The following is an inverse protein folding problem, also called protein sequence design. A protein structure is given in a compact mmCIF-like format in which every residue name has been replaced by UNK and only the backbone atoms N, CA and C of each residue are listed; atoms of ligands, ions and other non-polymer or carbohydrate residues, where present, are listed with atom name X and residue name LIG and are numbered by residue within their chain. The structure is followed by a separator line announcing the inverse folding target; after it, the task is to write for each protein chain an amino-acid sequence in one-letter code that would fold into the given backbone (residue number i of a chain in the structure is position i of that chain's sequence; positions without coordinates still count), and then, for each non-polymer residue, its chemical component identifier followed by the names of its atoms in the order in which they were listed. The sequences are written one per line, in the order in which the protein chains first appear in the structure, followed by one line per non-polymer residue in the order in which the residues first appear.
data_IF_560619555740
#
_entry.id   IF_560619555740
#
_cell.length_a   1.000
_cell.length_b   1.000
_cell.length_c   1.000
_cell.angle_alpha   90.00
_cell.angle_beta   90.00
_cell.angle_gamma   90.00
#
_symmetry.space_group_name_H-M   'P 1'
#
loop_
_entity.id
_entity.type
_entity.pdbx_description
1 polymer ?
#
# COMPACT_ATOMS: atom_id res chain seq x y z
N UNK A 1 17.50 21.18 -0.74
CA UNK A 1 19.10 19.98 -0.12
C UNK A 1 18.17 18.94 0.28
N UNK A 2 18.92 17.73 -0.54
CA UNK A 2 18.71 16.26 0.33
C UNK A 2 19.47 15.81 0.74
N UNK A 3 19.29 14.71 1.57
CA UNK A 3 20.00 13.77 2.35
C UNK A 3 20.19 12.35 1.50
N UNK A 4 21.24 11.91 1.43
CA UNK A 4 21.71 10.66 1.16
C UNK A 4 21.59 9.75 2.49
N UNK A 5 20.80 8.37 2.62
CA UNK A 5 21.10 7.54 3.65
C UNK A 5 22.37 6.73 3.47
N UNK A 6 23.04 6.63 4.55
CA UNK A 6 24.22 5.60 4.24
C UNK A 6 23.55 4.32 4.39
N UNK A 7 24.38 3.60 3.64
CA UNK A 7 24.01 1.98 2.80
C UNK A 7 24.01 1.47 4.04
N UNK A 8 25.09 1.66 5.23
CA UNK A 8 25.14 1.18 6.55
C UNK A 8 23.69 0.29 7.13
N UNK A 9 22.78 1.50 7.13
CA UNK A 9 21.94 1.51 7.42
C UNK A 9 21.15 0.49 7.19
N UNK A 10 20.81 0.06 6.09
CA UNK A 10 20.65 -0.80 5.32
C UNK A 10 20.63 -2.54 5.36
N UNK A 11 21.89 -2.30 6.15
CA UNK A 11 22.74 -3.76 6.51
C UNK A 11 22.57 -3.81 8.63
N UNK A 12 22.31 -2.91 8.92
CA UNK A 12 22.37 -3.11 10.42
C UNK A 12 21.15 -3.93 10.86
N UNK A 13 21.54 -4.78 11.58
CA UNK A 13 21.13 -5.83 12.29
C UNK A 13 20.04 -5.72 13.50
N UNK A 14 20.36 -4.69 14.14
CA UNK A 14 19.95 -4.01 15.29
C UNK A 14 18.66 -3.04 14.91
N UNK A 15 18.15 -2.63 13.81
CA UNK A 15 17.47 -1.73 13.70
C UNK A 15 15.95 -2.06 13.81
N UNK A 16 15.17 -2.13 14.73
CA UNK A 16 13.55 -2.28 14.50
C UNK A 16 12.87 -1.72 14.11
N UNK A 17 12.90 -0.23 13.97
CA UNK A 17 12.16 0.79 13.25
C UNK A 17 13.30 1.78 12.83
N UNK A 18 13.00 1.91 10.99
CA UNK A 18 13.38 2.98 10.54
C UNK A 18 12.47 3.63 9.92
N UNK A 19 12.37 5.00 9.95
CA UNK A 19 11.70 6.11 9.51
C UNK A 19 12.51 6.83 8.73
N UNK A 20 11.83 7.20 7.27
CA UNK A 20 12.74 7.80 6.49
C UNK A 20 11.75 9.47 5.86
N UNK A 21 11.63 10.17 6.37
CA UNK A 21 10.97 11.36 6.10
C UNK A 21 11.50 12.16 4.56
N UNK A 22 10.53 13.03 3.92
CA UNK A 22 10.71 13.53 2.80
C UNK A 22 12.01 14.90 3.40
N UNK A 23 13.03 14.70 2.00
CA UNK A 23 14.49 15.05 2.34
C UNK A 23 15.35 14.34 2.05
N UNK A 24 14.90 13.33 2.56
CA UNK A 24 16.03 11.71 2.15
C UNK A 24 15.50 10.72 1.18
N UNK A 25 16.97 10.62 0.69
CA UNK A 25 17.32 9.96 -1.05
C UNK A 25 18.31 8.81 -0.20
N UNK A 26 17.84 7.42 -1.06
CA UNK A 26 18.51 6.24 -1.02
C UNK A 26 18.82 5.81 -2.24
N UNK A 27 19.97 4.78 -1.83
CA UNK A 27 20.26 3.81 -2.92
C UNK A 27 19.99 2.39 -1.99
N UNK A 28 19.11 1.15 -1.99
CA UNK A 28 19.38 0.10 -1.43
C UNK A 28 20.34 -1.10 -2.18
N UNK A 29 21.46 -1.22 -1.26
CA UNK A 29 22.14 -2.06 -1.52
C UNK A 29 22.08 -3.35 -2.01
N UNK A 30 22.75 -4.54 -2.61
CA UNK A 30 22.41 -5.34 -3.12
C UNK A 30 22.29 -6.75 -2.20
N UNK A 31 22.74 -6.22 -1.01
CA UNK A 31 23.05 -6.80 0.54
C UNK A 31 22.09 -6.71 1.37
N UNK A 32 21.72 -5.67 1.07
CA UNK A 32 20.10 -5.23 1.92
C UNK A 32 19.39 -6.06 2.70
N UNK A 33 20.03 -6.38 4.32
CA UNK A 33 19.11 -7.10 5.48
C UNK A 33 18.98 -6.85 6.23
N UNK A 34 17.61 -6.44 6.93
CA UNK A 34 17.72 -5.89 8.07
C UNK A 34 16.46 -6.95 9.02
N UNK A 35 17.44 -7.57 9.59
CA UNK A 35 16.09 -9.21 10.37
C UNK A 35 15.66 -8.72 11.62
N UNK A 36 16.28 -7.53 11.91
CA UNK A 36 15.10 -6.93 13.13
C UNK A 36 14.55 -5.90 13.45
N UNK A 37 14.14 -5.73 11.58
CA UNK A 37 12.77 -4.64 11.44
C UNK A 37 11.74 -4.95 11.50
N UNK A 38 10.97 -3.86 12.12
CA UNK A 38 9.15 -4.23 12.27
C UNK A 38 8.42 -3.50 11.96
N UNK A 39 9.17 -2.26 11.89
CA UNK A 39 8.35 -0.70 11.36
C UNK A 39 9.09 -0.27 10.53
N UNK A 40 8.87 0.14 9.04
CA UNK A 40 9.26 1.14 8.24
C UNK A 40 8.21 1.67 7.71
N UNK A 41 8.67 2.89 8.18
CA UNK A 41 8.18 4.31 7.32
C UNK A 41 8.57 5.16 6.15
N UNK A 42 8.24 5.26 5.12
CA UNK A 42 9.13 5.81 3.85
C UNK A 42 8.02 7.01 3.52
N UNK A 43 8.07 8.52 3.58
CA UNK A 43 7.35 9.71 3.36
C UNK A 43 8.48 10.23 2.31
N UNK A 44 8.29 10.31 0.79
CA UNK A 44 8.57 11.38 -0.28
C UNK A 44 10.28 11.02 -0.42
N UNK A 45 10.14 9.62 0.31
CA UNK A 45 11.79 9.50 -0.15
C UNK A 45 12.20 8.88 -1.41
N UNK A 46 13.21 9.60 -2.55
CA UNK A 46 13.60 8.95 -3.76
C UNK A 46 14.42 8.18 -3.67
N UNK A 47 14.20 6.96 -4.60
CA UNK A 47 15.20 5.82 -4.34
C UNK A 47 16.07 6.06 -5.71
N UNK A 48 17.50 5.22 -6.05
CA UNK A 48 18.26 5.37 -7.28
C UNK A 48 18.34 4.32 -7.44
N UNK A 49 17.97 3.13 -7.24
CA UNK A 49 17.42 1.88 -7.61
C UNK A 49 16.69 2.23 -9.17
N UNK A 50 17.52 1.54 -10.18
CA UNK A 50 16.55 1.07 -11.45
C UNK A 50 16.35 -0.52 -12.17
N UNK A 51 17.06 -1.39 -11.16
CA UNK A 51 17.41 -2.97 -11.56
C UNK A 51 16.09 -3.55 -11.31
N UNK A 52 15.25 -3.28 -10.16
CA UNK A 52 14.35 -4.03 -9.68
C UNK A 52 13.67 -2.95 -8.70
N UNK A 53 12.40 -3.78 -8.47
CA UNK A 53 11.38 -3.14 -7.25
C UNK A 53 12.08 -3.24 -6.09
N UNK A 54 12.10 -1.98 -5.54
CA UNK A 54 12.62 -1.32 -3.98
C UNK A 54 11.91 -2.25 -2.92
N UNK A 55 10.27 -1.75 -3.22
CA UNK A 55 9.55 -2.29 -2.34
C UNK A 55 9.51 -3.87 -2.00
N UNK A 56 9.59 -4.72 -2.99
CA UNK A 56 9.71 -5.78 -3.14
C UNK A 56 11.37 -6.60 -2.40
N UNK A 57 12.28 -5.68 -3.00
CA UNK A 57 13.52 -5.80 -2.17
C UNK A 57 13.75 -5.94 -0.17
N UNK A 58 12.87 -4.48 -0.53
CA UNK A 58 12.87 -4.65 0.89
C UNK A 58 12.00 -5.05 2.16
N UNK A 59 10.80 -5.39 1.42
CA UNK A 59 9.87 -6.84 2.00
C UNK A 59 10.45 -7.91 2.63
N UNK A 60 11.51 -8.53 1.13
CA UNK A 60 12.17 -9.94 1.55
C UNK A 60 13.34 -9.61 2.21
N UNK A 61 13.98 -9.03 2.42
CA UNK A 61 15.33 -8.41 3.23
C UNK A 61 14.90 -8.40 4.58
N UNK A 62 13.22 -7.73 5.04
CA UNK A 62 12.67 -7.71 6.51
C UNK A 62 12.10 -8.46 6.55
N UNK A 63 12.88 -9.96 6.89
CA UNK A 63 11.65 -11.19 7.30
C UNK A 63 10.63 -11.17 8.55
N UNK A 64 10.52 -9.80 9.65
CA UNK A 64 9.70 -9.90 10.69
C UNK A 64 9.05 -8.58 10.52
N UNK A 65 8.95 -8.22 9.13
CA UNK A 65 8.45 -6.73 9.39
C UNK A 65 7.03 -6.52 9.72
N UNK A 66 6.15 -5.91 10.61
CA UNK A 66 4.93 -5.94 10.86
C UNK A 66 4.13 -4.56 10.39
N UNK A 67 4.87 -3.65 10.14
CA UNK A 67 4.10 -2.34 9.99
C UNK A 67 4.97 -1.90 8.95
N UNK A 68 4.22 -1.00 7.66
CA UNK A 68 4.87 -0.61 6.12
C UNK A 68 3.75 0.69 6.26
N UNK A 69 4.91 1.62 6.26
CA UNK A 69 3.51 2.65 5.75
C UNK A 69 4.74 3.70 4.27
N UNK A 70 3.83 4.37 3.40
CA UNK A 70 4.92 4.76 2.13
C UNK A 70 3.64 5.90 1.72
N UNK A 71 4.43 6.93 1.97
CA UNK A 71 3.69 8.04 1.39
C UNK A 71 4.82 8.53 0.22
N UNK A 72 4.22 7.81 -1.07
CA UNK A 72 5.17 8.25 -1.98
C UNK A 72 4.77 8.81 -3.03
N UNK A 73 4.86 10.31 -3.81
CA UNK A 73 4.24 10.70 -4.89
C UNK A 73 4.33 9.93 -6.10
N UNK A 74 5.31 8.82 -5.71
CA UNK A 74 6.02 8.26 -7.37
C UNK A 74 6.53 7.13 -6.88
N UNK A 75 6.12 5.07 -6.84
CA UNK A 75 6.42 4.32 -7.22
C UNK A 75 7.79 4.12 -8.45
N UNK A 76 8.95 5.18 -8.24
CA UNK A 76 9.63 6.09 -9.18
C UNK A 76 10.10 4.51 -9.96
N UNK A 77 9.71 4.42 -11.55
CA UNK A 77 10.45 4.40 -13.18
C UNK A 77 10.58 2.62 -13.13
N UNK A 78 10.39 2.10 -14.22
CA UNK A 78 9.33 1.96 -14.80
C UNK A 78 8.75 0.40 -15.28
N UNK A 79 7.82 -0.31 -14.75
CA UNK A 79 7.05 -1.28 -15.17
C UNK A 79 7.18 -2.06 -13.65
N UNK A 80 6.10 -2.79 -13.24
CA UNK A 80 6.00 -3.86 -12.24
C UNK A 80 5.90 -3.82 -10.71
N UNK A 81 6.66 -2.38 -10.01
CA UNK A 81 6.92 -2.45 -8.91
C UNK A 81 5.50 -1.94 -7.87
N UNK A 82 4.85 -3.33 -8.00
CA UNK A 82 3.61 -2.93 -7.25
C UNK A 82 2.75 -4.30 -6.41
N UNK A 83 3.95 -4.90 -6.05
CA UNK A 83 3.51 -6.03 -5.50
C UNK A 83 3.66 -6.10 -3.75
N UNK A 84 2.53 -6.37 -3.52
CA UNK A 84 2.87 -6.35 -1.52
C UNK A 84 2.80 -7.76 -1.38
N UNK A 85 3.76 -8.46 -0.84
CA UNK A 85 3.95 -9.47 -0.61
C UNK A 85 4.41 -10.26 0.69
N UNK A 86 3.71 -10.39 1.89
CA UNK A 86 4.43 -10.63 3.61
C UNK A 86 3.54 -11.78 3.68
N UNK A 87 4.00 -12.36 4.74
CA UNK A 87 3.39 -13.28 5.66
C UNK A 87 3.33 -12.31 6.99
N UNK A 88 4.19 -11.76 7.38
CA UNK A 88 4.61 -10.86 8.52
C UNK A 88 3.87 -9.96 8.69
N UNK A 89 3.14 -9.10 7.33
CA UNK A 89 2.86 -7.93 7.89
C UNK A 89 1.22 -8.15 7.65
N UNK A 90 1.51 -6.99 9.15
CA UNK A 90 -0.04 -6.70 9.59
C UNK A 90 -0.83 -5.64 9.84
N UNK A 91 0.41 -4.53 9.67
CA UNK A 91 -0.17 -3.22 9.28
C UNK A 91 0.56 -2.42 7.76
N UNK A 92 -0.71 -2.16 7.02
CA UNK A 92 -0.02 -1.10 5.64
C UNK A 92 -1.06 -0.23 5.03
N UNK A 93 0.17 1.01 5.07
CA UNK A 93 -0.57 2.00 4.64
C UNK A 93 -0.01 2.76 3.58
N UNK A 94 -1.15 2.98 2.74
CA UNK A 94 -0.27 3.35 1.20
C UNK A 94 -1.14 4.92 0.99
N UNK A 95 -0.26 6.05 0.75
CA UNK A 95 -0.22 7.30 0.85
C UNK A 95 0.19 7.89 -0.67
N UNK A 96 -0.80 7.77 -1.83
CA UNK A 96 0.13 8.07 -3.24
C UNK A 96 -0.66 9.00 -3.61
N UNK A 97 0.33 10.16 -3.93
CA UNK A 97 -0.96 11.39 -4.32
C UNK A 97 -0.02 11.43 -6.11
N UNK A 98 -0.50 11.48 -6.74
CA UNK A 98 -0.49 11.95 -7.97
C UNK A 98 0.59 10.95 -9.09
N UNK A 99 0.17 10.21 -9.95
CA UNK A 99 0.22 9.66 -11.08
C UNK A 99 -0.67 9.62 -12.61
N UNK A 100 -0.69 9.64 -13.42
CA UNK A 100 -1.69 9.82 -14.84
C UNK A 100 -1.54 8.16 -15.31
N UNK A 101 -1.02 7.22 -15.15
CA UNK A 101 -1.01 6.13 -15.58
C UNK A 101 -1.77 5.09 -14.65
N UNK A 102 -2.50 4.22 -15.42
CA UNK A 102 -3.05 2.99 -14.30
C UNK A 102 -1.88 1.66 -14.57
N UNK A 103 -2.10 1.16 -13.40
CA UNK A 103 -1.46 -0.02 -12.96
C UNK A 103 -1.92 -0.93 -12.37
N UNK A 104 -1.37 -2.57 -12.23
CA UNK A 104 -2.19 -3.33 -11.41
C UNK A 104 -1.20 -3.16 -10.18
N UNK A 105 -2.04 -3.83 -8.84
CA UNK A 105 -2.24 -3.91 -7.81
C UNK A 105 -2.09 -4.87 -7.39
N UNK A 106 -1.02 -6.12 -6.83
CA UNK A 106 -0.97 -7.05 -6.10
C UNK A 106 -0.85 -6.76 -4.55
N UNK A 107 -1.92 -7.67 -3.82
CA UNK A 107 -2.13 -8.04 -2.11
C UNK A 107 -1.51 -9.09 -1.95
N UNK A 108 -0.66 -9.87 -1.30
CA UNK A 108 -0.55 -11.12 -1.34
C UNK A 108 0.00 -11.41 0.54
N UNK A 109 -0.50 -10.60 1.32
CA UNK A 109 -0.42 -10.32 2.83
C UNK A 109 -1.54 -11.09 3.60
N UNK A 110 -1.68 -12.71 3.60
CA UNK A 110 -2.58 -13.55 4.30
C UNK A 110 -3.01 -12.74 5.62
N UNK A 111 -1.95 -12.50 6.45
CA UNK A 111 -1.74 -11.76 7.53
C UNK A 111 -2.37 -10.54 8.18
N UNK A 112 -2.11 -9.35 6.83
CA UNK A 112 -2.82 -8.30 6.84
C UNK A 112 -3.81 -7.86 7.90
N UNK A 113 -3.84 -7.04 9.19
CA UNK A 113 -5.12 -6.79 9.86
C UNK A 113 -5.75 -5.40 9.78
N UNK A 114 -4.92 -4.75 9.11
CA UNK A 114 -5.16 -3.23 8.82
C UNK A 114 -4.83 -2.71 8.16
N UNK A 115 -5.34 -2.61 6.65
CA UNK A 115 -5.13 -1.37 5.52
C UNK A 115 -5.61 0.22 5.11
N UNK A 116 -5.06 0.91 5.10
CA UNK A 116 -4.95 2.35 4.61
C UNK A 116 -4.75 2.42 3.12
N UNK A 117 -5.80 2.74 2.16
CA UNK A 117 -5.00 2.67 0.74
C UNK A 117 -5.48 4.33 0.78
N UNK A 118 -5.00 5.13 -0.30
CA UNK A 118 -5.25 6.28 -0.75
C UNK A 118 -4.29 6.43 -1.72
N UNK A 119 -5.08 6.24 -3.05
CA UNK A 119 -4.39 6.43 -4.20
C UNK A 119 -5.32 6.59 -5.65
N UNK A 120 -5.27 6.41 -6.99
CA UNK A 120 -6.13 5.83 -8.14
C UNK A 120 -6.35 4.63 -7.99
N UNK A 121 -7.77 3.85 -7.98
CA UNK A 121 -8.20 2.80 -7.81
C UNK A 121 -7.19 2.38 -9.03
N UNK A 122 -6.94 1.05 -9.14
CA UNK A 122 -5.58 0.62 -9.64
C UNK A 122 -6.82 -0.38 -11.35
N UNK A 123 -6.02 -0.34 -12.46
CA UNK A 123 -6.22 -1.12 -13.87
C UNK A 123 -6.85 -2.21 -13.09
N UNK A 124 -6.53 -3.15 -12.43
CA UNK A 124 -6.57 -4.45 -12.38
C UNK A 124 -5.73 -5.06 -10.63
N UNK A 125 -6.52 -5.92 -9.98
CA UNK A 125 -5.94 -6.75 -8.88
C UNK A 125 -6.04 -7.80 -9.33
N UNK A 126 -4.87 -8.26 -9.71
CA UNK A 126 -4.71 -9.57 -9.83
C UNK A 126 -4.64 -10.91 -9.56
N UNK A 127 -4.17 -10.29 -7.87
CA UNK A 127 -4.21 -11.27 -6.47
C UNK A 127 -4.41 -10.07 -5.69
N UNK A 128 -5.73 -10.54 -4.73
CA UNK A 128 -5.71 -9.84 -3.68
C UNK A 128 -6.11 -10.82 -2.36
N UNK A 129 -5.26 -11.38 -1.55
CA UNK A 129 -5.20 -12.22 -0.67
C UNK A 129 -5.02 -11.16 0.66
N UNK A 130 -6.17 -11.18 1.63
CA UNK A 130 -6.28 -10.37 2.31
C UNK A 130 -7.03 -10.17 3.32
N UNK A 131 -6.98 -12.31 3.49
CA UNK A 131 -7.44 -13.03 4.85
C UNK A 131 -8.14 -12.50 6.18
N UNK A 132 -7.29 -12.11 6.57
CA UNK A 132 -7.10 -11.87 8.19
C UNK A 132 -7.96 -10.21 8.57
N UNK A 133 -7.80 -9.61 6.77
CA UNK A 133 -8.13 -8.08 7.38
C UNK A 133 -9.30 -7.72 8.02
N UNK A 134 -9.19 -6.75 9.43
CA UNK A 134 -10.11 -6.37 9.92
C UNK A 134 -10.45 -5.18 9.73
N UNK A 135 -9.69 -4.03 9.56
CA UNK A 135 -9.97 -2.85 9.41
C UNK A 135 -9.35 -2.41 7.80
N UNK A 136 -10.13 -1.21 7.06
CA UNK A 136 -10.09 -1.18 6.15
C UNK A 136 -9.92 0.69 5.81
N UNK A 137 -9.61 1.55 5.30
CA UNK A 137 -9.72 2.93 5.16
C UNK A 137 -9.50 2.71 3.88
N UNK A 138 -10.03 3.73 2.53
CA UNK A 138 -10.09 3.44 1.62
C UNK A 138 -10.20 5.00 1.33
N UNK A 139 -9.26 5.95 0.33
CA UNK A 139 -9.52 7.01 -0.24
C UNK A 139 -9.09 6.63 -2.05
N UNK A 140 -10.04 6.15 -2.53
CA UNK A 140 -9.59 5.59 -4.14
C UNK A 140 -10.63 6.61 -5.20
N UNK A 141 -9.95 7.26 -6.46
CA UNK A 141 -10.29 7.60 -6.89
C UNK A 141 -10.66 6.72 -8.24
N UNK A 142 -11.77 6.63 -8.61
CA UNK A 142 -12.05 5.77 -9.43
C UNK A 142 -12.40 6.50 -11.15
N UNK A 143 -11.36 5.30 -12.32
CA UNK A 143 -12.26 5.62 -13.51
C UNK A 143 -12.32 4.53 -14.35
N UNK A 144 -13.83 4.94 -14.73
CA UNK A 144 -14.77 3.81 -15.42
C UNK A 144 -13.91 2.98 -16.73
N UNK A 145 -12.97 3.63 -17.03
CA UNK A 145 -12.60 3.00 -18.52
C UNK A 145 -11.27 2.10 -18.19
N UNK A 146 -10.82 2.60 -17.17
CA UNK A 146 -9.44 2.45 -16.69
C UNK A 146 -8.58 1.83 -15.66
N UNK A 147 -9.70 1.80 -14.58
CA UNK A 147 -10.06 1.23 -13.45
C UNK A 147 -10.88 -0.45 -13.69
N UNK A 148 -10.67 -1.35 -12.40
CA UNK A 148 -11.07 -2.48 -12.50
C UNK A 148 -11.12 -2.76 -10.74
N UNK A 149 -11.80 -2.55 -9.66
CA UNK A 149 -11.61 -2.52 -8.30
C UNK A 149 -12.21 -3.84 -7.91
N UNK A 150 -12.90 -4.91 -8.53
CA UNK A 150 -13.62 -5.96 -8.24
C UNK A 150 -12.95 -6.77 -7.53
N UNK A 151 -11.98 -7.20 -7.71
CA UNK A 151 -10.78 -8.32 -7.02
C UNK A 151 -10.65 -7.65 -5.34
N UNK A 152 -9.92 -6.28 -5.67
CA UNK A 152 -10.20 -5.60 -4.71
C UNK A 152 -11.45 -5.37 -3.45
N UNK A 153 -12.57 -5.33 -4.20
CA UNK A 153 -13.87 -5.13 -3.39
C UNK A 153 -14.38 -7.02 -2.64
N UNK A 154 -13.65 -7.99 -3.33
CA UNK A 154 -13.75 -8.99 -3.38
C UNK A 154 -12.79 -9.06 -2.01
N UNK A 155 -11.66 -9.01 -2.00
CA UNK A 155 -11.03 -9.53 -0.35
C UNK A 155 -11.43 -8.65 0.46
N UNK A 156 -11.73 -7.41 0.11
CA UNK A 156 -12.38 -6.82 1.63
C UNK A 156 -13.75 -7.24 1.63
N UNK A 157 -14.32 -8.38 1.25
CA UNK A 157 -15.81 -9.17 1.75
C UNK A 157 -16.08 -9.30 3.64
N UNK A 158 -14.91 -9.21 3.76
CA UNK A 158 -14.85 -9.94 5.51
C UNK A 158 -14.11 -8.97 6.56
N UNK A 159 -14.20 -7.63 6.37
CA UNK A 159 -13.53 -6.93 7.55
C UNK A 159 -14.88 -6.11 7.67
N UNK A 160 -14.13 -6.23 9.47
CA UNK A 160 -15.30 -5.58 10.30
C UNK A 160 -15.60 -4.30 10.20
N UNK A 161 -14.60 -3.48 9.90
CA UNK A 161 -14.56 -1.85 9.92
C UNK A 161 -14.25 -1.56 8.29
N UNK A 162 -15.10 -0.95 7.52
CA UNK A 162 -14.36 -0.60 6.58
C UNK A 162 -15.18 1.54 6.71
N UNK A 163 -13.56 2.47 6.27
CA UNK A 163 -13.86 3.61 5.86
C UNK A 163 -13.79 4.05 4.24
N UNK A 164 -14.79 4.63 4.49
CA UNK A 164 -14.95 5.52 2.93
C UNK A 164 -14.55 7.03 3.00
N UNK A 165 -13.10 7.40 2.25
CA UNK A 165 -13.26 8.83 2.83
C UNK A 165 -13.93 9.30 1.87
N UNK A 166 -14.16 9.19 0.73
CA UNK A 166 -14.63 10.37 -0.61
C UNK A 166 -15.50 9.57 -1.31
N UNK A 167 -16.41 10.74 -1.84
CA UNK A 167 -17.39 10.25 -2.69
C UNK A 167 -16.91 9.47 -4.00
N UNK A 168 -15.95 10.23 -4.44
CA UNK A 168 -15.33 9.04 -5.44
C UNK A 168 -15.14 7.65 -4.83
N UNK A 169 -14.41 6.91 -3.89
CA UNK A 169 -14.40 5.63 -3.14
C UNK A 169 -16.00 4.91 -2.84
N UNK A 170 -16.55 5.74 -2.69
CA UNK A 170 -18.56 5.02 -2.34
C UNK A 170 -18.67 4.83 -4.31
N UNK A 171 -18.75 5.91 -5.24
CA UNK A 171 -18.94 5.37 -6.45
C UNK A 171 -18.29 4.13 -7.08
N UNK A 172 -17.14 3.62 -6.52
CA UNK A 172 -16.72 2.50 -6.87
C UNK A 172 -17.90 1.12 -6.51
N UNK A 173 -18.33 1.04 -5.42
CA UNK A 173 -19.17 0.25 -5.41
C UNK A 173 -20.64 0.42 -6.06
N UNK A 174 -20.80 1.52 -6.59
CA UNK A 174 -22.17 1.72 -7.41
C UNK A 174 -21.85 1.19 -9.08
N UNK A 175 -20.67 1.52 -9.17
CA UNK A 175 -19.95 1.50 -10.57
C UNK A 175 -19.45 -0.12 -10.91
N UNK A 176 -19.23 -0.73 -9.50
CA UNK A 176 -18.64 -1.97 -10.32
C UNK A 176 -19.03 -3.25 -9.30
N UNK A 177 -20.16 -2.64 -8.38
CA UNK A 177 -20.70 -3.69 -7.54
C UNK A 177 -22.05 -3.78 -8.66
N UNK A 178 -22.24 -4.88 -9.56
CA UNK A 178 -23.40 -6.02 -10.08
C UNK A 178 -24.55 -6.19 -8.55
N UNK A 179 -23.89 -6.28 -7.66
CA UNK A 179 -23.79 -6.56 -6.58
C UNK A 179 -23.20 -5.81 -5.27
N UNK A 180 -23.13 -5.16 -4.21
CA UNK A 180 -22.77 -4.52 -3.40
C UNK A 180 -22.03 -5.69 -2.68
N UNK A 181 -20.48 -6.34 -2.50
CA UNK A 181 -20.37 -7.52 -1.80
C UNK A 181 -20.59 -7.50 -0.59
N UNK A 182 -21.71 -8.44 -0.55
CA UNK A 182 -22.44 -8.64 1.17
C UNK A 182 -21.09 -8.87 2.17
N UNK A 183 -21.15 -7.50 2.76
CA UNK A 183 -19.77 -7.69 3.88
C UNK A 183 -20.38 -8.65 4.92
N UNK A 184 -19.73 -9.61 5.00
CA UNK A 184 -20.51 -11.02 6.07
C UNK A 184 -20.12 -9.98 7.69
N UNK A 185 -19.30 -9.64 7.82
CA UNK A 185 -18.94 -9.48 9.10
C UNK A 185 -19.05 -8.00 9.47
N UNK A 186 -19.21 -6.99 8.54
CA UNK A 186 -19.14 -5.53 8.63
C UNK A 186 -20.25 -5.13 9.86
N UNK A 187 -19.71 -4.25 10.74
CA UNK A 187 -20.34 -3.57 11.37
C UNK A 187 -19.76 -2.47 11.52
N UNK A 188 -19.17 -1.95 10.98
CA UNK A 188 -18.95 -0.53 11.13
C UNK A 188 -19.09 -0.05 9.87
N UNK A 189 -19.63 0.84 9.05
CA UNK A 189 -19.31 1.64 7.69
C UNK A 189 -19.53 3.01 8.53
N UNK A 190 -18.36 3.75 7.86
CA UNK A 190 -18.31 5.17 7.80
C UNK A 190 -17.96 6.17 6.10
N UNK A 191 -18.45 6.42 5.83
CA UNK A 191 -18.66 7.18 4.55
C UNK A 191 -18.33 8.91 4.86
N UNK A 192 -17.13 9.16 4.88
CA UNK A 192 -17.02 10.98 5.01
C UNK A 192 -16.78 11.43 3.46
N UNK A 193 -17.92 12.34 3.73
CA UNK A 193 -17.86 13.17 2.30
C UNK A 193 -17.55 15.01 2.06
N UNK A 194 -16.76 14.70 2.28
CA UNK A 194 -15.85 15.98 1.82
C UNK A 194 -16.38 16.54 0.91
N UNK A 195 -17.41 17.59 1.01
CA UNK A 195 -17.63 18.35 -0.10
C UNK A 195 -16.79 19.59 -0.37
N UNK A 196 -16.12 19.41 -1.54
CA UNK A 196 -15.08 21.01 -1.39
C UNK A 196 -16.08 22.12 -1.29
N UNK A 197 -15.78 23.01 -1.01
CA UNK A 197 -16.53 23.90 -0.31
C UNK A 197 -16.14 25.13 -1.90
#
# INVERSE_FOLDING_TARGET
DSIMVPLEMFTCKTIVELRLSKGFEALIPDDVYLPSLKTLYLDRVYFYNSRYCVLEKLLSACPVLEELTIHSPSWQVPKRCRTISSCTLKRLTIKVVLFVDFWDMTFDTPNLAYLEYWDLAARKYPVVNLDSLVEAKLDLRVYRNMSNPTNLMIGLRYVEVLELLTVDTWKMFCYFGEEIPVFSNLFRLTITVDFPD
#
